data_IF_889308849713
#
_entry.id   IF_889308849713
#
_cell.length_a   1.000
_cell.length_b   1.000
_cell.length_c   1.000
_cell.angle_alpha   90.00
_cell.angle_beta   90.00
_cell.angle_gamma   90.00
#
_symmetry.space_group_name_H-M   'P 1'
#
loop_
_entity.id
_entity.type
_entity.pdbx_description
1 polymer ?
#
# COMPACT_ATOMS: atom_id res chain seq x y z
N UNK A 1 -32.00 1.71 -12.13
CA UNK A 1 -30.88 1.10 -11.29
C UNK A 1 -29.42 1.96 -11.66
N UNK A 2 -29.09 3.16 -10.78
CA UNK A 2 -28.28 4.40 -11.59
C UNK A 2 -27.53 5.07 -10.77
N UNK A 3 -27.74 4.53 -9.29
CA UNK A 3 -26.65 5.91 -8.10
C UNK A 3 -25.74 4.52 -7.39
N UNK A 4 -27.05 3.57 -6.74
CA UNK A 4 -26.12 2.59 -5.78
C UNK A 4 -25.37 1.64 -6.38
N UNK A 5 -25.76 1.24 -7.81
CA UNK A 5 -24.59 0.18 -8.28
C UNK A 5 -23.63 1.01 -8.87
N UNK A 6 -23.20 2.84 -9.14
CA UNK A 6 -21.96 3.24 -9.85
C UNK A 6 -21.13 3.51 -8.40
N UNK A 7 -21.89 3.76 -7.18
CA UNK A 7 -21.16 3.71 -5.63
C UNK A 7 -20.99 2.80 -5.19
N UNK A 8 -21.41 1.50 -5.21
CA UNK A 8 -20.73 -0.08 -5.22
C UNK A 8 -19.06 -0.44 -6.02
N UNK A 9 -19.61 0.01 -7.20
CA UNK A 9 -18.22 0.29 -8.16
C UNK A 9 -17.14 0.92 -7.76
N UNK A 10 -17.73 2.15 -7.47
CA UNK A 10 -16.51 2.65 -7.02
C UNK A 10 -15.85 2.26 -5.37
N UNK A 11 -16.57 2.11 -4.82
CA UNK A 11 -15.98 1.58 -3.45
C UNK A 11 -15.12 0.28 -3.76
N UNK A 12 -15.72 -0.88 -4.56
CA UNK A 12 -14.80 -1.64 -5.00
C UNK A 12 -14.00 -1.37 -5.14
N UNK A 13 -13.82 -0.49 -6.79
CA UNK A 13 -12.83 -0.02 -7.10
C UNK A 13 -11.45 0.07 -6.69
N UNK A 14 -11.46 1.44 -5.44
CA UNK A 14 -11.21 2.45 -4.22
C UNK A 14 -10.68 1.22 -3.49
N UNK A 15 -11.39 0.66 -2.51
CA UNK A 15 -11.20 -0.44 -1.72
C UNK A 15 -12.04 -0.66 -0.28
N UNK A 16 -12.25 1.26 -0.15
CA UNK A 16 -12.28 1.18 0.86
C UNK A 16 -14.29 2.08 0.93
N UNK A 17 -14.70 2.32 2.04
CA UNK A 17 -16.08 2.64 2.03
C UNK A 17 -16.02 3.72 2.61
N UNK A 18 -17.14 4.72 3.29
CA UNK A 18 -17.35 6.11 3.47
C UNK A 18 -16.19 6.33 4.57
N UNK A 19 -15.30 6.98 4.09
CA UNK A 19 -14.16 7.75 5.02
C UNK A 19 -14.78 9.10 5.90
N UNK A 20 -14.64 9.06 7.10
CA UNK A 20 -14.59 10.27 7.72
C UNK A 20 -14.24 11.72 7.72
N UNK A 21 -14.49 12.38 7.43
CA UNK A 21 -14.26 14.32 7.01
C UNK A 21 -13.30 14.64 7.88
N UNK A 22 -12.25 13.91 8.29
CA UNK A 22 -10.99 14.28 8.90
C UNK A 22 -10.27 14.94 8.29
N UNK A 23 -8.91 15.44 9.07
CA UNK A 23 -7.67 15.77 8.51
C UNK A 23 -6.65 15.19 9.90
N UNK A 24 -5.23 14.60 9.00
CA UNK A 24 -4.28 14.03 9.76
C UNK A 24 -3.38 14.79 9.42
N UNK A 25 -2.90 15.07 10.42
CA UNK A 25 -1.15 15.50 11.18
C UNK A 25 0.19 14.55 10.64
N UNK A 26 0.90 14.99 10.12
CA UNK A 26 2.01 14.02 10.19
C UNK A 26 2.98 13.69 11.21
N UNK A 27 2.13 14.14 12.02
CA UNK A 27 2.91 13.69 14.20
C UNK A 27 2.26 12.42 14.45
N UNK A 28 0.68 12.45 13.94
CA UNK A 28 -0.47 11.15 14.15
C UNK A 28 0.00 10.25 13.46
N UNK A 29 1.13 10.08 12.62
CA UNK A 29 1.50 9.23 11.88
C UNK A 29 2.83 8.84 11.80
N UNK A 30 3.50 7.60 12.36
CA UNK A 30 4.86 7.35 12.23
C UNK A 30 5.87 7.06 11.17
N UNK A 31 5.33 6.49 10.14
CA UNK A 31 6.00 6.21 8.72
C UNK A 31 6.13 7.35 8.05
N UNK A 32 7.84 7.27 8.15
CA UNK A 32 8.29 8.59 7.21
C UNK A 32 7.89 8.73 5.99
N UNK A 33 7.39 7.46 4.95
CA UNK A 33 6.94 7.52 3.28
C UNK A 33 5.47 8.45 3.70
N UNK A 34 4.55 8.41 4.38
CA UNK A 34 3.01 8.47 4.64
C UNK A 34 3.33 10.15 5.17
N UNK A 35 4.05 10.03 6.38
CA UNK A 35 4.89 11.88 6.72
C UNK A 35 5.30 12.89 5.59
N UNK A 36 5.52 12.67 4.21
CA UNK A 36 6.11 13.31 3.24
C UNK A 36 4.84 13.43 2.53
N UNK A 37 3.81 12.04 2.70
CA UNK A 37 2.33 12.08 1.74
C UNK A 37 2.01 13.44 2.36
N UNK A 38 1.43 13.18 3.43
CA UNK A 38 0.76 14.21 4.32
C UNK A 38 1.25 15.88 4.27
N UNK A 39 2.37 15.80 4.22
CA UNK A 39 3.62 17.20 4.36
C UNK A 39 3.09 17.77 3.00
N UNK A 40 3.41 17.19 1.65
CA UNK A 40 3.07 17.75 0.33
C UNK A 40 1.71 17.48 0.25
N UNK A 41 -0.01 17.12 0.82
CA UNK A 41 -0.93 16.89 0.09
C UNK A 41 -1.79 17.70 1.82
N UNK A 42 -1.28 18.45 2.53
CA UNK A 42 -1.89 19.18 3.54
C UNK A 42 -2.57 20.61 3.09
N UNK A 43 -4.10 20.20 3.38
CA UNK A 43 -5.12 21.07 3.14
C UNK A 43 -5.69 22.05 3.76
N UNK A 44 -5.76 21.38 5.12
CA UNK A 44 -6.10 21.87 6.54
C UNK A 44 -4.97 22.28 7.04
N UNK A 45 -5.53 23.71 7.95
CA UNK A 45 -4.25 24.32 9.12
C UNK A 45 -4.34 23.29 10.28
N UNK A 46 -5.31 22.81 10.55
CA UNK A 46 -5.82 22.06 12.29
C UNK A 46 -6.30 20.37 11.90
N UNK A 47 -5.01 19.56 12.74
CA UNK A 47 -5.28 18.59 12.97
C UNK A 47 -6.75 17.85 13.50
N UNK A 48 -7.05 17.47 12.91
CA UNK A 48 -8.49 16.73 14.05
C UNK A 48 -8.99 15.16 14.49
N UNK A 49 -6.95 15.10 14.94
CA UNK A 49 -6.82 13.72 16.02
C UNK A 49 -6.09 13.96 17.25
N UNK A 50 -5.08 15.50 17.01
CA UNK A 50 -3.86 15.69 17.72
C UNK A 50 -4.68 17.51 18.49
N UNK A 51 -5.47 17.96 17.40
CA UNK A 51 -5.57 19.11 17.88
C UNK A 51 -4.63 20.38 17.91
N UNK A 52 -3.59 19.70 16.65
CA UNK A 52 -2.54 20.59 16.26
C UNK A 52 -3.23 22.08 15.33
N UNK A 53 -2.74 22.87 15.64
CA UNK A 53 -2.91 24.35 15.10
C UNK A 53 -1.32 24.87 14.33
N UNK A 54 -1.72 25.16 13.02
CA UNK A 54 -0.47 25.54 12.00
C UNK A 54 -0.99 27.39 11.50
N UNK A 55 -0.28 28.20 11.40
CA UNK A 55 -0.41 29.17 10.33
C UNK A 55 -0.17 28.90 9.05
N UNK A 56 0.12 27.86 8.39
CA UNK A 56 0.35 27.23 7.01
C UNK A 56 -0.36 26.02 7.19
N UNK A 57 -1.07 25.37 5.91
CA UNK A 57 -1.54 24.04 6.31
C UNK A 57 -0.92 22.82 6.52
N UNK A 58 -1.02 22.30 7.64
CA UNK A 58 -0.11 21.17 8.15
C UNK A 58 -0.97 19.66 8.16
N UNK A 59 -2.17 19.15 8.02
CA UNK A 59 -2.62 17.98 7.71
C UNK A 59 -3.44 17.55 6.06
N UNK A 60 -3.60 16.53 6.29
CA UNK A 60 -3.65 16.11 4.89
C UNK A 60 -5.29 15.53 5.03
N UNK A 61 -6.42 15.11 4.41
CA UNK A 61 -7.46 14.44 4.10
C UNK A 61 -7.18 13.25 5.03
N UNK A 62 -7.63 12.64 5.60
CA UNK A 62 -7.63 11.19 6.04
C UNK A 62 -8.14 10.13 4.84
N UNK A 63 -9.27 10.90 3.69
CA UNK A 63 -9.08 9.75 2.61
C UNK A 63 -8.41 9.81 1.58
N UNK A 64 -7.59 10.63 1.61
CA UNK A 64 -5.84 10.47 0.69
C UNK A 64 -5.09 9.73 1.57
N UNK A 65 -5.22 9.80 2.75
CA UNK A 65 -4.31 9.34 3.53
C UNK A 65 -4.42 6.94 3.60
N UNK A 66 -6.07 7.43 3.51
CA UNK A 66 -6.42 5.80 3.37
C UNK A 66 -5.90 5.64 2.05
N UNK A 67 -6.21 6.21 0.54
CA UNK A 67 -6.29 5.61 -0.40
C UNK A 67 -4.75 5.56 -0.93
N UNK A 68 -3.24 6.09 0.39
CA UNK A 68 -2.02 5.95 0.11
C UNK A 68 -2.43 4.39 0.53
N UNK A 69 -3.06 4.30 2.01
CA UNK A 69 -2.67 2.93 2.41
C UNK A 69 -3.18 1.82 2.29
N UNK A 70 -4.08 2.09 1.20
CA UNK A 70 -5.04 1.04 0.80
C UNK A 70 -3.82 0.37 -0.82
N UNK A 71 -3.77 1.47 -1.40
CA UNK A 71 -2.81 1.18 -2.51
C UNK A 71 -1.34 0.81 -2.09
N UNK A 72 -1.01 0.59 -1.33
CA UNK A 72 0.27 0.15 -0.41
C UNK A 72 0.15 -1.03 -0.21
N UNK A 73 -1.08 -1.22 0.96
CA UNK A 73 -1.50 -2.49 1.12
C UNK A 73 -1.40 -3.43 -0.26
N UNK A 74 -2.25 -3.17 -1.31
CA UNK A 74 -2.38 -3.85 -2.39
C UNK A 74 -1.16 -4.07 -3.54
N UNK A 75 -0.39 -3.29 -3.15
CA UNK A 75 1.10 -3.57 -4.13
C UNK A 75 1.51 -5.07 -3.66
N UNK A 76 1.26 -5.11 -2.02
CA UNK A 76 2.06 -6.73 -1.81
C UNK A 76 1.19 -7.62 -1.08
N UNK A 77 -0.06 -7.42 -1.23
CA UNK A 77 -1.12 -8.12 -0.41
C UNK A 77 -2.39 -8.42 -1.67
N UNK A 78 -2.89 -9.52 -1.90
CA UNK A 78 -4.32 -9.63 -2.43
C UNK A 78 -5.37 -10.35 -1.68
N UNK A 79 -6.52 -10.09 -2.51
CA UNK A 79 -7.44 -10.71 -1.72
C UNK A 79 -7.13 -12.80 -1.78
N UNK A 80 -7.91 -13.26 -1.32
CA UNK A 80 -7.51 -14.84 -1.01
C UNK A 80 -8.12 -15.50 -2.66
N UNK A 81 -8.76 -15.11 -3.55
CA UNK A 81 -8.57 -15.16 -4.23
C UNK A 81 -7.63 -14.83 -5.78
N UNK A 82 -7.38 -13.29 -5.34
CA UNK A 82 -6.23 -12.70 -6.05
C UNK A 82 -4.84 -13.72 -5.72
N UNK A 83 -4.76 -13.99 -4.69
CA UNK A 83 -3.44 -14.36 -4.20
C UNK A 83 -3.09 -16.11 -4.93
N UNK A 84 -3.83 -16.59 -5.43
CA UNK A 84 -3.56 -18.04 -6.22
C UNK A 84 -3.82 -18.88 -5.54
N UNK A 85 -4.26 -18.63 -3.67
CA UNK A 85 -4.14 -19.89 -3.24
C UNK A 85 -5.53 -20.90 -3.32
N UNK A 86 -5.50 -22.28 -3.15
CA UNK A 86 -6.05 -23.32 -3.14
C UNK A 86 -7.33 -23.00 -2.53
N UNK A 87 -8.64 -23.27 -2.07
CA UNK A 87 -10.00 -23.59 -1.53
C UNK A 87 -10.43 -25.15 -1.71
N UNK A 88 -10.11 -25.45 -0.55
CA UNK A 88 -10.28 -26.67 0.28
C UNK A 88 -12.24 -26.96 0.52
N UNK A 89 -12.97 -27.38 -0.32
CA UNK A 89 -14.66 -27.35 -0.84
C UNK A 89 -15.30 -27.85 0.34
N UNK A 90 -14.16 -29.05 1.13
CA UNK A 90 -15.13 -30.35 1.72
C UNK A 90 -14.86 -29.34 3.50
N UNK A 91 -13.33 -29.02 3.76
CA UNK A 91 -13.94 -27.89 5.13
C UNK A 91 -14.27 -26.94 5.04
N UNK A 92 -14.59 -26.43 3.74
CA UNK A 92 -14.51 -25.04 3.38
C UNK A 92 -14.13 -23.60 4.22
N UNK A 93 -12.73 -23.87 3.10
CA UNK A 93 -12.05 -22.61 3.77
C UNK A 93 -11.00 -22.57 2.75
N UNK A 94 -10.21 -21.89 2.82
CA UNK A 94 -8.59 -21.34 2.41
C UNK A 94 -7.36 -22.62 2.59
N UNK A 95 -6.75 -22.87 1.99
CA UNK A 95 -5.62 -23.63 2.82
C UNK A 95 -4.75 -23.09 3.50
N UNK A 96 -3.94 -21.75 3.19
CA UNK A 96 -3.72 -20.62 4.32
C UNK A 96 -4.77 -19.43 4.67
N UNK A 97 -4.68 -19.62 6.13
CA UNK A 97 -5.76 -18.64 6.89
C UNK A 97 -4.95 -17.16 5.70
N UNK A 98 -5.99 -16.10 6.14
CA UNK A 98 -6.03 -14.71 5.49
C UNK A 98 -5.74 -14.10 6.66
N UNK A 99 -4.95 -12.71 6.88
CA UNK A 99 -4.51 -11.79 7.67
C UNK A 99 -5.48 -10.57 7.16
N UNK A 100 -6.44 -10.39 8.44
CA UNK A 100 -7.01 -9.21 9.04
C UNK A 100 -5.91 -8.10 8.34
N UNK A 101 -6.80 -7.11 8.55
CA UNK A 101 -6.05 -5.66 7.90
C UNK A 101 -5.34 -5.05 8.85
N UNK A 102 -5.86 -5.22 10.06
CA UNK A 102 -5.25 -4.88 11.26
C UNK A 102 -3.35 -5.72 11.47
N UNK A 103 -3.68 -6.77 10.96
CA UNK A 103 -2.75 -7.46 10.79
C UNK A 103 -1.49 -7.52 9.65
N UNK A 104 -1.82 -6.93 8.58
CA UNK A 104 -1.38 -6.80 7.53
C UNK A 104 -0.31 -5.46 7.91
N UNK A 105 -1.46 -4.30 8.72
CA UNK A 105 -0.59 -3.20 8.74
C UNK A 105 0.48 -3.37 9.42
N UNK A 106 0.49 -4.78 10.97
CA UNK A 106 1.37 -4.63 11.85
C UNK A 106 2.44 -5.31 11.28
N UNK A 107 2.19 -6.18 10.44
CA UNK A 107 3.33 -6.83 9.79
C UNK A 107 4.16 -6.33 8.72
N UNK A 108 3.50 -4.73 8.30
CA UNK A 108 4.03 -3.86 7.71
C UNK A 108 4.78 -2.33 8.33
N UNK A 109 4.85 -3.21 9.99
CA UNK A 109 5.31 -1.63 10.57
C UNK A 109 4.32 -0.29 10.56
N UNK A 110 3.10 -0.66 10.67
CA UNK A 110 2.91 0.51 9.92
C UNK A 110 2.01 1.05 11.74
N UNK A 111 2.72 2.30 12.00
CA UNK A 111 2.20 2.84 13.09
C UNK A 111 1.36 4.46 13.06
N UNK A 112 0.70 4.72 13.70
CA UNK A 112 -0.03 5.94 14.05
C UNK A 112 -0.84 6.46 15.37
N UNK A 113 -1.36 7.11 15.54
CA UNK A 113 -2.00 7.17 16.88
C UNK A 113 -3.45 6.65 16.82
N UNK A 114 -3.49 5.90 17.64
CA UNK A 114 -4.99 4.80 18.21
C UNK A 114 -5.99 5.15 17.83
N UNK A 115 -6.41 6.36 17.55
CA UNK A 115 -7.69 6.87 16.76
C UNK A 115 -7.49 6.82 15.18
N UNK A 116 -6.34 7.65 14.72
CA UNK A 116 -6.31 7.28 13.33
C UNK A 116 -6.27 6.00 13.02
N UNK A 117 -5.59 5.14 13.44
CA UNK A 117 -5.35 3.74 12.92
C UNK A 117 -6.79 2.68 13.02
N UNK A 118 -7.66 3.27 14.13
CA UNK A 118 -8.69 2.51 14.05
C UNK A 118 -9.82 3.49 12.70
N UNK A 119 -9.52 4.46 12.43
CA UNK A 119 -10.57 4.84 11.00
C UNK A 119 -10.21 4.68 9.99
N UNK A 120 -8.75 4.12 10.21
CA UNK A 120 -8.29 3.45 8.84
C UNK A 120 -8.57 1.98 8.27
N UNK A 121 -7.85 1.47 9.37
CA UNK A 121 -8.85 -0.16 10.01
C UNK A 121 -10.24 -0.11 9.48
N UNK A 122 -11.06 0.85 10.09
CA UNK A 122 -12.57 0.85 9.85
C UNK A 122 -12.96 1.20 8.59
N UNK A 123 -12.63 1.71 7.85
CA UNK A 123 -13.03 2.22 6.71
C UNK A 123 -12.68 1.14 5.16
N UNK A 124 -11.35 0.00 5.50
CA UNK A 124 -11.16 -0.87 4.51
C UNK A 124 -12.40 -1.36 4.42
N UNK A 125 -12.70 -1.98 3.45
CA UNK A 125 -14.03 -2.68 3.06
C UNK A 125 -13.59 -4.56 3.00
N UNK A 126 -11.92 -4.93 2.91
CA UNK A 126 -11.44 -5.86 2.26
C UNK A 126 -10.63 -6.21 3.90
N UNK A 127 -11.23 -7.59 4.08
CA UNK A 127 -10.43 -8.11 5.78
C UNK A 127 -9.73 -9.37 5.88
N UNK A 128 -9.53 -9.78 4.25
CA UNK A 128 -9.02 -11.02 4.39
C UNK A 128 -7.73 -10.53 3.34
N UNK A 129 -6.21 -11.04 3.62
CA UNK A 129 -5.25 -10.75 2.87
C UNK A 129 -4.34 -11.89 3.01
N UNK A 130 -3.84 -11.94 1.67
CA UNK A 130 -2.61 -13.28 0.97
C UNK A 130 -1.48 -12.54 0.53
N UNK A 131 -0.58 -12.52 0.67
CA UNK A 131 0.79 -12.68 -0.22
C UNK A 131 0.48 -13.48 -1.65
N UNK A 132 1.09 -13.41 -2.40
CA UNK A 132 1.12 -14.23 -3.39
C UNK A 132 1.37 -16.09 -3.50
N UNK A 133 0.73 -16.93 -3.92
CA UNK A 133 0.88 -18.20 -3.23
C UNK A 133 2.06 -18.66 -3.81
N UNK A 134 1.93 -18.15 -5.09
CA UNK A 134 2.83 -18.79 -6.23
C UNK A 134 3.97 -18.07 -5.82
N UNK A 135 4.35 -16.71 -5.56
CA UNK A 135 5.77 -16.41 -5.07
C UNK A 135 5.82 -15.72 -4.04
N UNK A 136 5.55 -16.52 -2.93
CA UNK A 136 5.64 -16.13 -1.68
C UNK A 136 6.62 -15.16 -0.82
N UNK A 137 7.96 -14.80 -1.40
CA UNK A 137 8.52 -14.27 -1.30
C UNK A 137 9.33 -13.60 -2.38
N UNK A 138 8.72 -12.91 -3.12
CA UNK A 138 9.41 -11.96 -4.33
C UNK A 138 11.06 -11.49 -3.83
N UNK A 139 10.92 -11.06 -2.51
CA UNK A 139 12.31 -10.85 -2.25
C UNK A 139 13.47 -11.23 -2.63
N UNK A 140 13.01 -12.84 -2.27
CA UNK A 140 14.27 -13.76 -2.04
C UNK A 140 14.58 -13.86 -3.48
N UNK A 141 13.67 -13.62 -4.60
CA UNK A 141 13.85 -14.23 -5.93
C UNK A 141 14.89 -12.65 -6.41
N UNK A 142 14.15 -11.49 -5.96
CA UNK A 142 15.10 -10.23 -6.53
C UNK A 142 16.49 -10.83 -6.15
N UNK A 143 16.88 -10.83 -4.72
CA UNK A 143 17.93 -10.55 -4.45
C UNK A 143 19.50 -12.01 -4.83
N UNK A 144 18.05 -13.20 -5.07
CA UNK A 144 18.88 -14.00 -6.04
C UNK A 144 19.59 -13.27 -6.89
N UNK A 145 18.87 -13.05 -7.93
CA UNK A 145 18.91 -12.86 -9.24
C UNK A 145 19.50 -10.93 -9.07
N UNK A 146 20.00 -10.71 -8.13
CA UNK A 146 20.91 -9.51 -7.94
C UNK A 146 22.04 -10.14 -7.74
N UNK A 147 22.48 -11.10 -7.19
CA UNK A 147 23.53 -11.85 -6.39
C UNK A 147 24.30 -12.22 -8.07
N UNK A 148 23.23 -12.73 -8.97
CA UNK A 148 23.51 -13.35 -10.31
C UNK A 148 24.41 -12.28 -11.21
N UNK A 149 23.27 -11.08 -11.42
CA UNK A 149 23.97 -10.13 -12.08
C UNK A 149 25.22 -9.51 -11.21
N UNK A 150 25.21 -9.23 -9.86
CA UNK A 150 26.52 -9.33 -9.48
C UNK A 150 27.96 -9.97 -10.07
N UNK A 151 27.74 -11.62 -10.03
CA UNK A 151 28.31 -12.32 -10.28
C UNK A 151 28.55 -12.26 -11.80
N UNK A 152 28.22 -12.19 -12.60
CA UNK A 152 27.94 -12.29 -14.11
C UNK A 152 28.57 -10.80 -14.60
N UNK A 153 28.56 -9.76 -14.17
CA UNK A 153 29.57 -8.53 -14.09
C UNK A 153 30.71 -8.51 -13.29
N UNK A 154 30.70 -9.06 -12.38
CA UNK A 154 32.17 -8.90 -11.31
C UNK A 154 33.37 -10.52 -12.11
N UNK A 155 32.75 -11.09 -12.84
CA UNK A 155 33.51 -12.34 -12.90
C UNK A 155 33.41 -12.98 -14.26
N UNK A 156 32.50 -12.26 -15.39
CA UNK A 156 32.04 -13.07 -16.73
C UNK A 156 32.09 -11.89 -18.01
N UNK A 157 31.80 -10.68 -17.50
CA UNK A 157 31.46 -9.61 -17.97
C UNK A 157 32.77 -8.37 -17.92
N UNK A 158 33.51 -8.60 -18.47
CA UNK A 158 35.07 -7.70 -18.54
C UNK A 158 34.68 -6.54 -19.05
N UNK A 159 34.50 -5.99 -19.86
CA UNK A 159 33.83 -4.95 -20.98
C UNK A 159 32.21 -5.33 -21.14
N UNK A 160 31.81 -4.19 -20.92
CA UNK A 160 29.76 -4.13 -21.25
C UNK A 160 30.49 -2.84 -22.43
N UNK A 161 29.69 -3.16 -23.54
CA UNK A 161 29.90 -2.03 -24.48
C UNK A 161 28.60 -1.39 -24.71
N UNK A 162 28.13 -0.52 -25.04
CA UNK A 162 26.82 -0.36 -24.83
C UNK A 162 26.49 0.63 -26.33
N UNK A 163 25.88 0.20 -27.10
CA UNK A 163 25.72 1.04 -28.50
C UNK A 163 25.23 2.21 -27.86
N UNK A 164 26.36 3.38 -28.64
CA UNK A 164 25.41 4.61 -28.60
C UNK A 164 24.69 4.73 -29.88
N UNK A 165 23.67 5.22 -29.50
CA UNK A 165 22.23 5.59 -30.73
C UNK A 165 22.92 6.39 -31.48
N UNK A 166 22.85 6.26 -32.67
CA UNK A 166 23.45 6.94 -33.80
C UNK A 166 23.10 8.28 -33.83
N UNK A 167 23.27 9.44 -33.82
CA UNK A 167 23.10 11.02 -33.77
C UNK A 167 22.74 10.80 -35.54
N UNK A 168 21.25 10.95 -35.81
CA UNK A 168 20.79 11.28 -36.46
C UNK A 168 21.88 13.18 -37.22
N UNK A 169 21.93 13.10 -37.76
CA UNK A 169 22.63 14.67 -38.31
C UNK A 169 21.30 15.18 -38.75
N UNK A 170 21.16 16.77 -38.08
CA UNK A 170 19.99 17.74 -38.31
C UNK A 170 20.49 17.79 -40.18
#
# INVERSE_FOLDING_TARGET
MGGMKRWMEEVESRGYGDVPEKNVCKDCIHEEAVKRFVSDNAVSNVCDYCGKEGSSPIAASLEDVVGLVVESIRAEWNSPEGSGTPYESKEGGWIIDPHTTEEVLFEEEFEAESEVFSDIVGVINQDCWLKDFANPNPEVEIQYYWDCFCREVKHKSRYVFFKLPCKVPV
#
